data_IF_487144737805
#
_entry.id   IF_487144737805
#
_cell.length_a   1.000
_cell.length_b   1.000
_cell.length_c   1.000
_cell.angle_alpha   90.00
_cell.angle_beta   90.00
_cell.angle_gamma   90.00
#
_symmetry.space_group_name_H-M   'P 1'
#
loop_
_entity.id
_entity.type
_entity.pdbx_description
1 polymer ?
#
# COMPACT_ATOMS: atom_id res chain seq x y z
N UNK A 1 7.67 -21.13 5.42
CA UNK A 1 7.38 -19.92 5.35
C UNK A 1 6.07 -19.64 5.13
N UNK A 2 5.23 -20.65 4.39
CA UNK A 2 3.91 -20.62 3.70
C UNK A 2 3.01 -20.31 5.11
N UNK A 3 3.16 -21.29 6.22
CA UNK A 3 2.02 -20.80 7.64
C UNK A 3 2.47 -19.35 7.50
N UNK A 4 3.44 -18.91 7.89
CA UNK A 4 3.51 -17.30 8.51
C UNK A 4 3.05 -16.45 7.19
N UNK A 5 3.14 -16.64 6.03
CA UNK A 5 2.54 -15.66 5.05
C UNK A 5 1.04 -15.79 5.05
N UNK A 6 0.74 -16.68 4.81
CA UNK A 6 -0.79 -17.01 5.26
C UNK A 6 -1.30 -16.52 6.39
N UNK A 7 -0.74 -16.66 7.41
CA UNK A 7 -1.29 -15.91 8.60
C UNK A 7 -1.28 -14.37 8.74
N UNK A 8 -0.50 -13.87 7.75
CA UNK A 8 0.18 -12.56 7.82
C UNK A 8 -0.96 -12.03 6.36
N UNK A 9 -1.47 -12.66 5.52
CA UNK A 9 -2.37 -12.53 4.85
C UNK A 9 -3.44 -12.63 4.96
N UNK A 10 -4.23 -13.34 6.31
CA UNK A 10 -5.30 -13.43 6.81
C UNK A 10 -5.68 -12.03 7.76
N UNK A 11 -4.35 -12.01 8.90
CA UNK A 11 -4.55 -10.87 9.48
C UNK A 11 -4.78 -9.34 8.59
N UNK A 12 -4.28 -9.24 7.60
CA UNK A 12 -4.21 -8.22 6.28
C UNK A 12 -5.54 -8.15 5.64
N UNK A 13 -6.32 -9.04 5.64
CA UNK A 13 -7.71 -9.12 4.76
C UNK A 13 -8.62 -8.95 6.06
N UNK A 14 -8.53 -9.46 7.14
CA UNK A 14 -9.65 -9.11 8.44
C UNK A 14 -9.77 -7.45 8.45
N UNK A 15 -8.73 -6.54 8.14
CA UNK A 15 -8.52 -5.25 8.04
C UNK A 15 -9.27 -4.82 6.40
N UNK A 16 -9.03 -5.23 5.70
CA UNK A 16 -9.20 -4.30 4.02
C UNK A 16 -10.69 -5.13 3.52
N UNK A 17 -11.00 -6.37 4.40
CA UNK A 17 -12.78 -6.43 3.96
C UNK A 17 -13.65 -6.16 4.99
N UNK A 18 -13.54 -5.40 6.10
CA UNK A 18 -14.20 -4.95 6.94
C UNK A 18 -14.50 -3.13 6.41
N UNK A 19 -15.39 -2.92 6.70
CA UNK A 19 -16.00 -1.33 6.31
C UNK A 19 -16.10 -1.49 4.82
N UNK A 20 -16.02 -0.03 4.38
CA UNK A 20 -16.05 0.05 3.21
C UNK A 20 -15.09 1.01 2.90
N UNK A 21 -14.47 0.84 1.10
CA UNK A 21 -13.57 1.76 0.41
C UNK A 21 -13.78 3.06 0.75
N UNK A 22 -13.17 4.31 1.00
CA UNK A 22 -12.96 4.98 1.35
C UNK A 22 -12.21 6.31 0.44
N UNK A 23 -12.13 5.83 -0.92
CA UNK A 23 -11.14 6.79 -1.84
C UNK A 23 -12.11 8.10 -2.47
N UNK A 24 -11.12 9.26 -2.62
CA UNK A 24 -11.96 10.32 -3.32
C UNK A 24 -12.51 10.26 -4.37
N UNK A 25 -11.86 9.86 -5.38
CA UNK A 25 -11.93 9.75 -6.56
C UNK A 25 -12.39 8.93 -7.60
N UNK A 26 -13.30 8.95 -7.97
CA UNK A 26 -14.15 7.92 -9.16
C UNK A 26 -13.56 8.25 -10.62
N UNK A 27 -12.59 7.46 -11.37
CA UNK A 27 -12.08 7.67 -12.76
C UNK A 27 -12.64 7.02 -13.51
N UNK A 28 -12.93 7.77 -14.91
CA UNK A 28 -13.42 6.92 -15.94
C UNK A 28 -12.45 6.05 -16.68
N UNK A 29 -12.71 4.73 -16.85
CA UNK A 29 -12.11 3.96 -17.86
C UNK A 29 -12.66 4.06 -19.20
N UNK A 30 -11.57 4.51 -19.91
CA UNK A 30 -11.67 4.92 -20.95
C UNK A 30 -11.97 3.94 -22.59
N UNK A 31 -12.47 2.79 -22.20
CA UNK A 31 -12.71 1.78 -22.41
C UNK A 31 -13.14 1.72 -24.12
N UNK A 32 -13.58 2.60 -24.29
CA UNK A 32 -14.30 3.04 -26.20
C UNK A 32 -12.73 3.74 -26.59
N UNK A 33 -12.02 4.49 -26.16
CA UNK A 33 -10.97 4.65 -26.87
C UNK A 33 -9.77 3.66 -27.01
N UNK A 34 -9.12 2.96 -26.04
CA UNK A 34 -9.39 1.18 -26.18
C UNK A 34 -9.64 0.57 -27.13
N UNK A 35 -10.50 0.45 -27.67
CA UNK A 35 -11.27 -0.14 -28.66
C UNK A 35 -11.10 0.60 -29.92
N UNK A 36 -11.04 1.82 -30.12
CA UNK A 36 -11.23 2.61 -31.35
C UNK A 36 -9.45 2.01 -31.52
N UNK A 37 -8.84 2.35 -31.06
CA UNK A 37 -7.00 2.51 -30.65
C UNK A 37 -6.56 1.05 -31.61
N UNK A 38 -7.75 0.12 -30.75
CA UNK A 38 -6.93 -1.55 -31.23
C UNK A 38 -7.91 -2.41 -32.60
N UNK A 39 -8.85 -1.46 -32.97
CA UNK A 39 -9.95 -2.00 -33.85
C UNK A 39 -9.64 -1.85 -35.42
N UNK A 40 -8.04 -1.24 -35.47
CA UNK A 40 -7.96 -0.85 -37.19
C UNK A 40 -7.59 -2.82 -37.55
N UNK A 41 -8.68 -3.38 -37.35
CA UNK A 41 -8.77 -4.77 -38.49
C UNK A 41 -7.75 -5.81 -37.93
N UNK A 42 -7.44 -5.76 -36.71
CA UNK A 42 -6.95 -7.44 -35.97
C UNK A 42 -7.17 -7.47 -34.51
N UNK A 43 -7.55 -8.54 -34.61
CA UNK A 43 -8.31 -9.45 -32.96
C UNK A 43 -9.09 -8.57 -32.04
N UNK A 44 -9.89 -9.21 -31.34
CA UNK A 44 -10.67 -8.70 -30.18
C UNK A 44 -9.40 -8.10 -29.10
N UNK A 45 -9.33 -7.25 -28.50
CA UNK A 45 -8.77 -6.71 -27.49
C UNK A 45 -8.49 -7.35 -26.32
N UNK A 46 -7.35 -8.18 -26.30
CA UNK A 46 -6.96 -8.51 -24.62
C UNK A 46 -6.86 -7.57 -23.78
N UNK A 47 -7.64 -7.05 -23.31
CA UNK A 47 -7.39 -6.39 -21.71
C UNK A 47 -6.31 -6.75 -20.63
N UNK A 48 -5.28 -6.55 -21.24
CA UNK A 48 -3.87 -6.99 -20.80
C UNK A 48 -3.07 -5.39 -19.65
N UNK A 49 -3.65 -5.52 -18.69
CA UNK A 49 -3.20 -4.42 -17.12
C UNK A 49 -1.85 -4.16 -17.47
N UNK A 50 -0.70 -4.62 -17.84
CA UNK A 50 0.46 -4.28 -17.89
C UNK A 50 0.83 -3.48 -19.45
N UNK A 51 -0.40 -3.48 -20.41
CA UNK A 51 -0.35 -2.71 -21.58
C UNK A 51 -1.12 -1.64 -21.24
N UNK A 52 -1.61 -1.29 -20.29
CA UNK A 52 -2.63 -0.04 -20.13
C UNK A 52 -1.62 1.18 -20.18
N UNK A 53 -0.56 1.83 -20.31
CA UNK A 53 0.48 2.63 -20.36
C UNK A 53 0.83 2.79 -21.73
N UNK A 54 1.08 2.22 -21.96
CA UNK A 54 0.72 2.24 -24.01
C UNK A 54 -0.64 2.59 -25.04
N UNK A 55 -1.87 2.13 -24.30
CA UNK A 55 -2.77 1.62 -24.55
C UNK A 55 -3.83 3.16 -24.49
N UNK A 56 -3.25 3.37 -23.39
CA UNK A 56 -4.72 4.70 -22.51
C UNK A 56 -3.37 5.43 -21.28
N UNK A 57 -2.27 6.09 -21.86
CA UNK A 57 -1.33 6.85 -21.22
C UNK A 57 -2.02 7.86 -20.47
N UNK A 58 -2.88 9.08 -21.10
CA UNK A 58 -3.47 10.07 -19.87
C UNK A 58 -4.17 9.12 -18.93
N UNK A 59 -5.16 7.81 -18.67
CA UNK A 59 -5.28 6.87 -17.87
C UNK A 59 -4.44 6.50 -16.66
N UNK A 60 -3.10 6.23 -17.02
CA UNK A 60 -2.48 5.49 -16.56
C UNK A 60 -1.89 7.06 -15.82
N UNK A 61 -1.50 7.66 -16.27
CA UNK A 61 -0.82 9.16 -15.85
C UNK A 61 -1.56 9.78 -14.75
N UNK A 62 -2.85 9.60 -15.15
CA UNK A 62 -4.53 10.43 -14.50
C UNK A 62 -4.12 9.30 -13.02
N UNK A 63 -3.64 8.17 -13.14
CA UNK A 63 -3.74 7.53 -11.54
C UNK A 63 -2.38 7.47 -10.85
N UNK A 64 -1.10 7.60 -11.68
CA UNK A 64 -0.20 8.00 -11.06
C UNK A 64 -0.04 9.16 -10.28
N UNK A 65 -0.60 9.78 -10.70
CA UNK A 65 -0.82 11.57 -10.47
C UNK A 65 -1.54 11.66 -8.96
N UNK A 66 -3.13 11.18 -9.22
CA UNK A 66 -3.30 11.19 -8.17
C UNK A 66 -2.76 10.50 -6.48
N UNK A 67 -2.02 9.12 -7.16
CA UNK A 67 -1.35 8.49 -5.86
C UNK A 67 -0.07 9.36 -5.37
N UNK A 68 0.26 9.93 -6.25
CA UNK A 68 1.51 10.84 -5.92
C UNK A 68 0.91 12.17 -5.45
N UNK A 69 -0.02 12.58 -5.27
CA UNK A 69 -0.46 13.97 -4.71
C UNK A 69 -1.06 13.61 -3.96
N UNK A 70 -1.29 12.32 -2.89
CA UNK A 70 -1.83 12.05 -1.93
C UNK A 70 -3.78 11.71 -1.86
N UNK A 71 -3.64 11.46 -2.96
CA UNK A 71 -5.22 10.70 -3.34
C UNK A 71 -5.36 9.39 -3.59
N UNK A 72 -6.98 8.91 -3.13
CA UNK A 72 -7.30 7.55 -4.02
C UNK A 72 -8.27 7.69 -4.80
N UNK A 73 -8.42 6.75 -5.67
CA UNK A 73 -9.38 6.68 -6.41
C UNK A 73 -10.22 4.93 -6.70
N UNK A 74 -11.38 4.70 -7.10
CA UNK A 74 -11.55 3.93 -7.98
C UNK A 74 -12.01 4.04 -9.28
N UNK A 75 -12.07 3.05 -10.36
CA UNK A 75 -12.63 3.17 -11.56
C UNK A 75 -13.73 2.74 -11.88
N UNK A 76 -14.56 3.49 -12.94
CA UNK A 76 -15.65 3.52 -13.56
C UNK A 76 -15.81 3.53 -15.26
N UNK A 77 -16.58 1.97 -15.32
CA UNK A 77 -17.34 1.79 -16.28
C UNK A 77 -18.15 2.89 -16.99
N UNK A 78 -18.50 3.18 -18.45
CA UNK A 78 -19.81 3.67 -19.30
C UNK A 78 -20.63 3.10 -17.87
N UNK A 79 -20.94 1.85 -17.90
CA UNK A 79 -22.46 0.86 -17.81
C UNK A 79 -22.71 1.54 -16.11
N UNK A 80 -21.84 1.39 -15.49
CA UNK A 80 -21.79 1.90 -13.99
C UNK A 80 -21.91 3.52 -13.87
N UNK A 81 -21.55 4.09 -14.58
CA UNK A 81 -21.20 5.49 -14.24
C UNK A 81 -22.95 5.99 -15.22
N UNK A 82 -23.48 5.74 -15.99
CA UNK A 82 -25.04 5.81 -16.21
C UNK A 82 -25.97 5.58 -14.74
N UNK A 83 -25.41 4.52 -13.87
CA UNK A 83 -25.97 4.30 -13.08
C UNK A 83 -25.67 5.25 -11.71
N UNK A 84 -24.91 6.32 -11.64
CA UNK A 84 -24.47 6.85 -10.70
C UNK A 84 -25.19 7.88 -10.58
N UNK A 85 -25.80 8.33 -8.94
CA UNK A 85 -26.06 9.39 -8.85
C UNK A 85 -25.55 10.50 -8.07
N UNK A 86 -25.70 12.01 -7.85
CA UNK A 86 -25.22 12.79 -7.07
C UNK A 86 -26.58 13.04 -5.53
N UNK A 87 -25.98 12.78 -4.40
CA UNK A 87 -26.53 12.64 -3.03
C UNK A 87 -25.68 13.29 -2.22
N UNK A 88 -26.35 14.30 -1.20
CA UNK A 88 -26.02 14.84 -0.40
C UNK A 88 -24.71 15.52 -0.38
N UNK A 89 -24.32 15.85 -2.03
CA UNK A 89 -22.74 16.50 -2.10
C UNK A 89 -22.16 15.52 -3.00
N UNK A 90 -22.30 14.45 -2.75
CA UNK A 90 -21.15 13.40 -3.55
C UNK A 90 -22.14 12.48 -4.51
N UNK A 91 -21.00 12.18 -5.77
CA UNK A 91 -21.51 11.28 -6.29
C UNK A 91 -21.78 9.58 -5.77
N UNK A 92 -22.61 8.87 -5.80
CA UNK A 92 -23.26 7.85 -5.13
C UNK A 92 -23.22 6.44 -6.33
N UNK A 93 -22.57 5.47 -6.68
CA UNK A 93 -22.51 4.36 -7.54
C UNK A 93 -23.64 3.92 -6.95
N UNK A 94 -23.91 2.77 -7.63
CA UNK A 94 -25.01 1.83 -7.98
C UNK A 94 -25.02 0.60 -5.95
N UNK A 95 -23.96 0.54 -5.95
CA UNK A 95 -23.16 -0.16 -5.07
C UNK A 95 -23.23 0.59 -3.29
N UNK A 96 -23.42 1.62 -3.78
CA UNK A 96 -23.25 2.73 -2.49
C UNK A 96 -22.02 3.29 -1.84
N UNK A 97 -21.26 3.33 -2.56
CA UNK A 97 -20.07 3.90 -2.79
C UNK A 97 -19.85 5.17 -2.63
N UNK A 98 -19.56 6.39 -2.33
CA UNK A 98 -19.26 7.60 -2.90
C UNK A 98 -18.34 8.32 -2.47
N UNK A 99 -18.07 9.34 -3.55
CA UNK A 99 -16.55 9.90 -3.88
C UNK A 99 -17.31 11.66 -4.24
N UNK A 100 -15.71 12.34 -3.77
CA UNK A 100 -16.15 13.94 -4.11
C UNK A 100 -15.82 14.43 -5.32
N UNK A 101 -15.55 13.71 -6.48
CA UNK A 101 -15.93 14.04 -7.74
C UNK A 101 -15.17 12.87 -8.72
N UNK A 102 -15.87 12.92 -10.12
CA UNK A 102 -15.53 11.98 -11.40
C UNK A 102 -14.18 12.82 -11.81
N UNK A 103 -13.25 12.37 -12.15
CA UNK A 103 -12.27 12.66 -12.99
C UNK A 103 -12.28 11.54 -14.39
N UNK A 104 -12.32 12.67 -15.26
CA UNK A 104 -12.28 11.99 -16.58
C UNK A 104 -10.30 12.54 -17.21
N UNK A 105 -9.76 10.92 -17.75
CA UNK A 105 -8.48 10.92 -17.95
C UNK A 105 -8.13 12.12 -19.20
N UNK A 106 -9.08 12.30 -20.34
CA UNK A 106 -8.42 13.53 -21.01
C UNK A 106 -10.24 13.77 -21.34
N UNK A 107 -10.24 15.37 -21.95
CA UNK A 107 -10.95 16.07 -22.53
C UNK A 107 -11.64 15.38 -24.17
N UNK A 108 -10.75 14.80 -24.57
CA UNK A 108 -11.22 13.78 -25.74
C UNK A 108 -11.51 12.31 -25.61
N UNK A 109 -11.77 11.81 -24.13
CA UNK A 109 -12.26 10.57 -24.48
C UNK A 109 -13.44 10.21 -24.59
N UNK A 110 -13.83 9.68 -25.82
CA UNK A 110 -15.00 8.96 -26.77
C UNK A 110 -15.83 8.53 -25.40
N UNK A 111 -16.91 9.36 -25.48
CA UNK A 111 -18.03 8.91 -25.04
C UNK A 111 -19.09 8.86 -25.64
N UNK A 112 -20.02 8.25 -25.50
CA UNK A 112 -21.38 7.88 -25.83
C UNK A 112 -22.29 9.29 -25.84
N UNK A 113 -23.45 9.86 -26.33
CA UNK A 113 -24.27 10.39 -26.20
C UNK A 113 -24.92 10.70 -24.68
N UNK A 114 -25.47 9.06 -24.49
CA UNK A 114 -26.30 8.85 -23.40
C UNK A 114 -25.17 9.16 -22.29
N UNK A 115 -23.69 8.77 -22.00
CA UNK A 115 -22.70 9.15 -20.85
C UNK A 115 -22.76 11.10 -21.12
N UNK A 116 -22.03 11.93 -22.12
CA UNK A 116 -22.15 12.84 -22.34
C UNK A 116 -23.49 13.72 -21.29
N UNK A 117 -24.24 13.12 -21.77
CA UNK A 117 -25.56 13.69 -21.04
C UNK A 117 -25.99 13.78 -19.86
N UNK A 118 -25.28 12.02 -19.29
CA UNK A 118 -25.71 11.78 -17.84
C UNK A 118 -24.72 12.51 -16.92
N UNK A 119 -22.95 12.98 -17.08
CA UNK A 119 -22.44 13.85 -16.87
C UNK A 119 -22.79 15.36 -16.64
N UNK A 120 -22.98 15.62 -17.99
CA UNK A 120 -24.10 17.10 -17.65
C UNK A 120 -24.85 17.22 -17.09
N UNK A 121 -25.49 16.52 -16.73
CA UNK A 121 -26.93 16.35 -15.72
C UNK A 121 -26.33 16.20 -14.26
N UNK A 122 -25.15 14.90 -13.99
CA UNK A 122 -24.60 14.96 -12.87
C UNK A 122 -23.99 16.68 -12.57
N UNK A 123 -23.17 17.29 -13.91
CA UNK A 123 -22.95 18.95 -12.91
C UNK A 123 -23.91 19.83 -12.75
N UNK A 124 -25.02 19.74 -13.49
CA UNK A 124 -25.68 20.48 -13.34
C UNK A 124 -26.66 20.38 -11.63
N UNK A 125 -26.75 19.07 -11.46
CA UNK A 125 -26.96 18.90 -9.60
C UNK A 125 -25.62 19.06 -8.85
N UNK A 126 -24.62 19.88 -9.11
CA UNK A 126 -23.89 20.30 -8.47
C UNK A 126 -22.30 19.11 -8.04
N UNK A 127 -22.19 18.25 -8.54
CA UNK A 127 -21.43 17.02 -9.24
C UNK A 127 -19.82 17.63 -9.08
N UNK A 128 -18.68 17.83 -8.71
CA UNK A 128 -17.31 18.12 -9.60
C UNK A 128 -17.41 17.10 -10.48
N UNK A 129 -16.94 17.50 -11.63
CA UNK A 129 -16.34 17.01 -12.75
C UNK A 129 -15.17 17.37 -12.79
N UNK A 130 -13.75 16.63 -12.68
CA UNK A 130 -12.46 17.39 -13.52
C UNK A 130 -11.75 16.46 -14.65
N UNK A 131 -11.44 16.72 -15.24
CA UNK A 131 -10.76 16.92 -16.54
C UNK A 131 -9.12 16.90 -16.27
N UNK A 132 -8.72 15.11 -16.69
CA UNK A 132 -7.21 15.23 -16.44
C UNK A 132 -6.74 15.61 -14.68
N UNK A 133 -5.90 15.74 -14.41
CA UNK A 133 -4.98 15.67 -13.33
C UNK A 133 -4.73 17.19 -12.47
N UNK A 134 -5.85 17.67 -12.15
CA UNK A 134 -5.74 19.44 -11.72
C UNK A 134 -5.80 19.49 -10.19
N UNK A 135 -4.42 19.74 -9.91
CA UNK A 135 -4.32 19.54 -8.10
C UNK A 135 -5.08 20.10 -7.38
N UNK A 136 -4.96 21.68 -8.18
CA UNK A 136 -6.21 22.72 -7.43
C UNK A 136 -7.60 22.54 -7.09
N UNK A 137 -8.07 21.77 -8.54
CA UNK A 137 -9.52 21.78 -8.15
C UNK A 137 -9.12 20.01 -6.91
N UNK A 138 -8.75 19.46 -7.13
CA UNK A 138 -8.67 18.15 -6.74
C UNK A 138 -8.54 18.51 -5.11
N UNK A 139 -7.89 19.67 -4.81
CA UNK A 139 -7.42 20.15 -3.08
C UNK A 139 -8.81 20.37 -3.00
N UNK A 140 -9.62 21.10 -3.30
CA UNK A 140 -10.61 21.62 -3.27
C UNK A 140 -11.64 21.39 -2.63
N UNK A 141 -11.80 19.79 -3.11
CA UNK A 141 -13.23 18.86 -2.75
C UNK A 141 -12.17 18.23 -2.22
N UNK A 142 -11.26 17.23 -1.76
CA UNK A 142 -10.43 16.54 -0.97
C UNK A 142 -8.83 17.22 -0.56
N UNK A 143 -8.83 16.20 0.84
CA UNK A 143 -7.82 16.41 1.49
C UNK A 143 -6.84 15.73 1.12
N UNK A 144 -5.23 16.42 0.71
CA UNK A 144 -4.29 14.90 0.25
C UNK A 144 -3.84 14.16 1.61
N UNK A 145 -4.00 12.83 1.52
CA UNK A 145 -3.09 11.98 2.41
C UNK A 145 -1.66 12.09 2.86
N UNK A 146 -1.08 12.71 3.83
CA UNK A 146 0.23 13.52 4.03
C UNK A 146 1.27 12.20 4.03
N UNK A 147 0.44 10.70 4.62
CA UNK A 147 0.74 9.74 4.04
C UNK A 147 1.77 9.05 3.12
N UNK A 148 1.10 9.43 2.11
CA UNK A 148 1.20 9.35 0.56
C UNK A 148 2.14 10.78 0.11
N UNK A 149 1.45 11.30 -0.03
CA UNK A 149 2.22 12.93 -0.47
C UNK A 149 3.59 13.44 0.02
N UNK A 150 3.83 13.54 1.48
CA UNK A 150 5.04 14.15 2.11
C UNK A 150 5.52 12.50 2.00
N UNK A 151 5.37 11.28 2.62
CA UNK A 151 6.53 10.67 2.91
C UNK A 151 6.43 9.38 1.82
N UNK A 152 5.66 9.22 1.12
CA UNK A 152 5.85 8.11 -0.10
C UNK A 152 5.33 7.20 -0.01
N UNK A 153 4.58 6.77 1.00
CA UNK A 153 4.10 5.39 1.83
C UNK A 153 3.03 5.12 1.47
N UNK A 154 2.74 3.58 0.88
CA UNK A 154 1.76 3.76 0.14
C UNK A 154 0.54 2.87 1.04
N UNK A 155 -0.71 3.00 0.66
CA UNK A 155 -1.57 2.88 1.68
C UNK A 155 -3.04 2.71 0.92
N UNK A 156 -4.14 2.11 1.80
CA UNK A 156 -5.37 1.65 1.10
C UNK A 156 -6.20 2.21 2.57
N UNK A 157 -6.75 3.15 2.36
CA UNK A 157 -7.83 3.48 3.40
C UNK A 157 -9.56 3.10 3.13
N UNK A 158 -10.07 2.76 4.84
CA UNK A 158 -11.09 2.15 4.49
C UNK A 158 -12.31 3.04 5.47
N UNK A 159 -12.91 2.82 5.79
CA UNK A 159 -14.33 3.40 6.38
C UNK A 159 -14.91 2.55 7.28
N UNK A 160 -15.59 2.63 8.96
CA UNK A 160 -15.81 2.04 9.54
C UNK A 160 -16.75 2.46 10.45
N UNK A 161 -17.37 1.91 11.35
CA UNK A 161 -18.34 2.33 11.89
C UNK A 161 -18.15 3.33 13.42
N UNK A 162 -16.63 2.80 13.53
CA UNK A 162 -16.00 3.62 14.13
C UNK A 162 -14.92 4.59 14.44
N UNK A 163 -14.40 4.60 12.84
CA UNK A 163 -13.83 5.76 11.92
C UNK A 163 -13.56 5.01 10.68
N UNK A 164 -12.19 5.50 10.84
CA UNK A 164 -10.99 5.03 9.56
C UNK A 164 -9.84 3.62 10.05
N UNK A 165 -9.79 2.73 9.11
CA UNK A 165 -8.69 2.03 9.04
C UNK A 165 -7.34 2.03 7.86
N UNK A 166 -6.34 1.85 7.95
CA UNK A 166 -5.41 2.16 6.99
C UNK A 166 -4.91 0.73 7.34
N UNK A 167 -4.34 -0.01 5.99
CA UNK A 167 -3.03 -0.76 5.35
C UNK A 167 -2.37 0.12 4.87
N UNK A 168 -1.20 0.00 5.38
CA UNK A 168 0.43 1.25 5.15
C UNK A 168 1.32 0.40 5.07
N UNK A 169 1.71 0.55 3.83
CA UNK A 169 3.51 -0.14 3.42
C UNK A 169 4.24 0.86 3.27
N UNK A 170 5.40 0.73 3.72
CA UNK A 170 6.71 1.16 3.34
C UNK A 170 7.93 0.47 2.33
N UNK A 171 7.45 1.06 0.83
CA UNK A 171 8.04 0.18 -0.27
C UNK A 171 9.41 0.46 -0.40
N UNK A 172 9.79 1.91 0.42
CA UNK A 172 11.22 2.44 -0.21
C UNK A 172 12.49 1.80 0.15
N UNK A 173 13.60 2.37 0.29
CA UNK A 173 15.03 1.45 0.51
C UNK A 173 15.15 2.03 1.48
N UNK A 174 14.55 2.99 2.42
CA UNK A 174 15.00 3.53 3.60
C UNK A 174 13.56 3.52 4.96
N UNK A 175 13.98 3.80 6.01
CA UNK A 175 12.95 4.13 6.89
C UNK A 175 12.47 5.78 7.23
N UNK A 176 11.43 5.29 7.38
CA UNK A 176 10.26 6.38 7.20
C UNK A 176 9.83 6.78 9.01
N UNK A 177 10.51 8.17 9.63
CA UNK A 177 10.22 8.23 10.41
C UNK A 177 9.46 9.83 11.11
N UNK A 178 8.60 10.13 11.22
CA UNK A 178 7.81 11.29 10.80
C UNK A 178 6.49 11.59 11.72
N UNK A 179 6.16 12.93 11.91
CA UNK A 179 4.77 13.03 12.82
C UNK A 179 3.80 13.65 11.35
N UNK A 180 2.78 13.84 10.83
CA UNK A 180 2.11 13.85 10.19
C UNK A 180 0.23 13.88 10.45
N UNK A 181 -0.20 15.21 9.97
CA UNK A 181 -1.29 15.12 9.91
C UNK A 181 -2.41 14.11 9.22
N UNK A 182 -3.39 13.49 9.50
CA UNK A 182 -4.17 12.75 8.77
C UNK A 182 -5.40 13.75 7.80
N UNK A 183 -5.32 12.92 6.62
CA UNK A 183 -6.45 13.84 5.81
C UNK A 183 -8.26 13.76 6.34
N UNK A 184 -8.49 12.67 7.29
CA UNK A 184 -9.58 12.56 8.20
C UNK A 184 -9.80 12.62 9.22
N UNK A 185 -9.90 13.42 10.60
CA UNK A 185 -10.12 13.64 11.54
C UNK A 185 -10.08 12.45 12.32
N UNK A 186 -9.31 12.44 13.89
CA UNK A 186 -9.69 11.49 14.21
C UNK A 186 -9.19 11.76 16.32
N UNK A 187 -9.81 11.00 17.18
CA UNK A 187 -9.56 11.03 18.54
C UNK A 187 -8.78 10.22 18.87
N UNK A 188 -8.51 8.88 18.80
CA UNK A 188 -7.91 8.23 19.19
C UNK A 188 -7.40 6.67 17.65
N UNK A 189 -6.18 6.51 18.07
CA UNK A 189 -5.58 5.21 17.42
C UNK A 189 -4.77 3.83 17.39
N UNK A 190 -4.54 3.34 17.01
CA UNK A 190 -3.90 2.32 17.44
C UNK A 190 -3.19 1.83 16.39
N UNK A 191 -1.95 0.95 16.41
CA UNK A 191 -1.14 0.00 15.59
C UNK A 191 -1.44 -1.31 15.57
N UNK A 192 -1.62 -2.16 14.76
CA UNK A 192 -1.82 -3.35 14.73
C UNK A 192 -1.02 -3.81 13.44
N UNK A 193 0.43 -4.64 14.36
CA UNK A 193 1.08 -5.56 13.38
C UNK A 193 0.52 -6.42 12.96
N UNK A 194 0.69 -6.86 11.32
CA UNK A 194 -0.39 -8.19 10.46
C UNK A 194 0.82 -9.11 10.98
N UNK A 195 2.36 -8.86 10.46
CA UNK A 195 2.95 -9.92 10.92
C UNK A 195 2.79 -10.36 12.25
N UNK A 196 3.07 -9.80 13.38
CA UNK A 196 2.85 -10.66 14.93
C UNK A 196 1.40 -10.67 15.14
N UNK A 197 0.47 -9.83 14.83
CA UNK A 197 -0.68 -9.82 15.33
C UNK A 197 -0.94 -8.92 16.76
N UNK A 198 0.62 -8.49 16.91
CA UNK A 198 0.17 -7.48 18.30
C UNK A 198 -0.37 -6.23 18.35
N UNK A 199 -0.60 -5.65 18.90
CA UNK A 199 -1.17 -3.96 19.20
C UNK A 199 -0.80 -2.56 19.83
N UNK A 200 -0.38 -1.75 19.33
CA UNK A 200 0.43 -0.89 19.98
C UNK A 200 -0.36 0.02 20.21
N UNK A 201 -0.56 1.06 21.35
CA UNK A 201 -0.83 2.07 21.09
C UNK A 201 0.03 3.49 20.38
N UNK A 202 -1.02 3.87 19.33
CA UNK A 202 -0.34 5.12 18.39
C UNK A 202 -0.03 6.03 19.22
N UNK A 203 1.29 6.69 19.18
CA UNK A 203 1.62 8.06 19.52
C UNK A 203 0.98 9.09 18.39
N UNK A 204 -0.13 10.08 19.45
CA UNK A 204 -1.01 11.01 18.95
C UNK A 204 -0.34 12.36 19.78
N UNK A 205 -0.59 13.30 18.89
CA UNK A 205 -0.33 14.88 19.32
C UNK A 205 -1.50 15.64 18.31
N UNK A 206 -3.04 15.89 19.32
CA UNK A 206 -4.30 16.81 18.63
C UNK A 206 -4.55 15.52 17.68
N UNK A 207 -4.20 16.20 16.51
CA UNK A 207 -4.79 15.83 14.88
C UNK A 207 -3.75 15.26 14.14
N UNK A 208 -2.43 15.19 14.71
CA UNK A 208 -1.10 14.58 14.42
C UNK A 208 -0.73 12.97 14.71
N UNK A 209 -0.44 12.11 13.99
CA UNK A 209 -0.24 11.07 14.50
C UNK A 209 1.40 10.78 14.31
N UNK A 210 2.66 9.99 14.91
CA UNK A 210 3.61 10.02 15.00
C UNK A 210 3.70 8.16 14.26
N UNK A 211 4.65 8.09 13.07
CA UNK A 211 4.63 7.03 12.31
C UNK A 211 6.13 6.69 12.38
N UNK A 212 6.72 5.35 12.26
CA UNK A 212 7.72 5.09 12.36
C UNK A 212 7.53 3.34 11.14
N UNK A 213 7.85 3.79 10.39
CA UNK A 213 7.66 2.34 9.66
C UNK A 213 9.32 2.24 8.70
N UNK A 214 9.77 1.04 8.96
CA UNK A 214 11.40 0.63 8.53
C UNK A 214 11.11 0.44 6.80
N UNK A 215 12.05 0.20 6.23
CA UNK A 215 12.32 -0.34 4.69
C UNK A 215 11.65 -1.58 4.52
N UNK A 216 10.40 -1.38 3.44
CA UNK A 216 9.90 -3.12 3.87
C UNK A 216 8.49 -3.49 4.51
N UNK A 217 8.16 -2.52 6.08
CA UNK A 217 7.65 -2.75 6.70
C UNK A 217 6.00 -2.51 6.34
N UNK A 218 5.24 -3.22 7.14
CA UNK A 218 3.50 -2.48 7.01
C UNK A 218 3.04 -2.85 7.85
N UNK A 219 2.19 -1.97 8.60
CA UNK A 219 1.58 -1.75 9.80
C UNK A 219 0.09 -1.46 9.13
N UNK A 220 -0.94 -1.66 10.43
CA UNK A 220 -2.11 -1.19 10.12
C UNK A 220 -2.61 -0.39 11.28
N UNK A 221 -2.89 0.73 10.58
CA UNK A 221 -3.83 2.16 11.50
C UNK A 221 -5.07 1.87 11.87
N UNK A 222 -5.66 1.90 12.92
CA UNK A 222 -6.88 1.89 12.89
C UNK A 222 -7.00 3.47 13.82
N UNK A 223 -7.91 4.11 13.33
CA UNK A 223 -8.88 5.19 13.76
C UNK A 223 -9.66 5.73 14.19
N UNK A 224 -10.24 6.23 15.40
CA UNK A 224 -11.42 6.33 16.23
C UNK A 224 -12.26 7.80 16.24
N UNK A 225 -13.14 8.35 15.70
CA UNK A 225 -14.18 9.22 15.50
C UNK A 225 -14.22 9.71 16.82
N UNK A 226 -14.52 9.22 18.00
CA UNK A 226 -14.97 9.04 19.24
C UNK A 226 -13.76 8.42 20.28
N UNK A 227 -13.85 9.36 21.32
CA UNK A 227 -12.75 8.55 22.54
C UNK A 227 -13.88 8.01 23.36
N UNK A 228 -14.38 7.36 23.22
CA UNK A 228 -15.47 6.32 24.30
C UNK A 228 -14.97 5.91 25.33
N UNK A 229 -15.40 5.95 26.54
CA UNK A 229 -14.45 5.35 27.88
C UNK A 229 -14.27 3.89 27.62
N UNK A 230 -14.61 3.42 26.73
CA UNK A 230 -14.19 1.65 26.45
C UNK A 230 -13.28 1.81 25.59
N UNK A 231 -12.93 2.26 24.38
CA UNK A 231 -12.25 2.81 23.73
C UNK A 231 -10.88 3.32 24.10
N UNK A 232 -10.84 4.55 25.39
CA UNK A 232 -9.33 5.00 26.43
C UNK A 232 -9.25 3.82 26.77
N UNK A 233 -9.86 2.57 27.90
CA UNK A 233 -9.70 1.94 28.87
C UNK A 233 -9.00 0.71 28.11
N UNK A 234 -9.46 0.24 26.45
CA UNK A 234 -8.82 -0.75 25.96
C UNK A 234 -6.90 -0.17 25.54
N UNK A 235 -7.09 1.26 24.83
CA UNK A 235 -5.89 1.46 24.43
C UNK A 235 -4.81 2.15 25.64
N UNK A 236 -5.37 2.61 26.55
CA UNK A 236 -4.81 2.41 27.69
C UNK A 236 -3.69 1.31 28.64
N UNK A 237 -4.59 0.12 28.22
CA UNK A 237 -3.86 -1.19 28.23
C UNK A 237 -2.86 -1.95 27.63
N UNK A 238 -2.66 -1.29 26.06
CA UNK A 238 -1.64 -1.67 25.02
C UNK A 238 -0.67 -1.18 25.27
N UNK A 239 0.75 -1.69 25.06
CA UNK A 239 1.94 -0.94 25.32
C UNK A 239 2.07 -0.30 24.09
N UNK A 240 2.87 1.21 24.10
CA UNK A 240 3.87 2.13 23.17
C UNK A 240 4.00 1.03 22.15
N UNK A 241 4.47 1.33 21.10
CA UNK A 241 5.13 0.80 19.96
C UNK A 241 6.59 1.58 20.06
N UNK A 242 7.77 1.13 21.15
CA UNK A 242 9.00 1.83 20.77
C UNK A 242 9.93 1.22 19.58
N UNK A 243 9.86 2.19 18.80
CA UNK A 243 10.59 2.19 17.55
C UNK A 243 12.41 2.01 18.46
N UNK A 244 13.18 1.36 18.23
CA UNK A 244 14.25 1.15 18.96
C UNK A 244 14.88 1.79 17.99
N UNK A 245 15.50 2.89 17.88
CA UNK A 245 16.61 3.40 16.86
C UNK A 245 17.50 2.31 17.47
N UNK A 246 17.91 2.13 16.12
CA UNK A 246 19.37 1.44 15.76
C UNK A 246 20.35 2.38 15.82
N UNK A 247 21.08 2.72 17.04
CA UNK A 247 22.21 3.00 17.04
C UNK A 247 22.85 2.61 15.70
N UNK A 248 23.69 3.07 14.38
CA UNK A 248 24.07 2.91 13.52
C UNK A 248 25.65 2.26 13.81
N UNK A 249 25.86 1.43 14.73
CA UNK A 249 26.75 0.25 14.48
C UNK A 249 26.50 -0.90 13.94
N UNK A 250 26.75 -0.50 12.54
CA UNK A 250 26.70 -1.43 11.65
C UNK A 250 28.17 -2.26 11.49
N UNK A 251 27.97 -3.76 11.97
CA UNK A 251 29.08 -4.43 11.97
C UNK A 251 29.27 -5.21 10.56
N UNK A 252 29.84 -5.09 9.55
CA UNK A 252 29.55 -5.78 8.44
C UNK A 252 30.65 -7.23 8.85
N UNK A 253 29.85 -8.63 8.71
CA UNK A 253 30.77 -9.96 8.62
C UNK A 253 30.98 -9.92 7.37
N UNK A 254 32.24 -9.80 7.14
CA UNK A 254 32.48 -10.12 5.68
C UNK A 254 34.04 -11.07 6.04
N UNK A 255 34.00 -11.87 7.01
CA UNK A 255 34.90 -12.70 6.88
C UNK A 255 34.48 -14.27 7.80
N UNK A 256 35.49 -15.47 7.70
CA UNK A 256 34.92 -16.10 8.38
C UNK A 256 33.59 -17.12 8.48
N UNK A 257 32.77 -17.33 7.24
CA UNK A 257 31.96 -17.63 6.72
C UNK A 257 32.24 -19.35 6.50
N UNK A 258 31.45 -19.93 6.75
CA UNK A 258 31.69 -21.11 6.30
C UNK A 258 30.17 -22.08 5.67
N UNK A 259 30.01 -22.77 4.66
CA UNK A 259 28.73 -23.08 4.01
C UNK A 259 28.68 -24.64 4.37
N UNK A 260 27.75 -25.26 3.96
CA UNK A 260 27.37 -26.43 4.48
C UNK A 260 26.12 -26.89 3.57
N UNK A 261 25.85 -28.40 3.16
CA UNK A 261 24.33 -27.97 2.07
C UNK A 261 23.67 -29.38 2.81
N UNK A 262 22.57 -29.07 3.28
CA UNK A 262 21.31 -30.41 3.69
C UNK A 262 20.60 -30.73 2.67
N UNK A 263 20.11 -31.90 2.97
CA UNK A 263 18.82 -32.20 1.60
C UNK A 263 19.31 -31.61 0.37
N UNK A 264 20.61 -31.99 -0.44
CA UNK A 264 21.12 -31.50 -1.61
C UNK A 264 21.18 -32.86 -2.68
N UNK A 265 21.17 -32.74 -3.78
CA UNK A 265 21.09 -33.44 -4.85
C UNK A 265 21.63 -32.68 -5.85
N UNK A 266 22.97 -33.11 -6.38
CA UNK A 266 23.76 -34.28 -5.79
C UNK A 266 24.17 -34.45 -4.75
N UNK A 267 24.52 -35.21 -3.72
CA UNK A 267 24.77 -34.75 -2.60
C UNK A 267 26.34 -34.14 -2.27
N UNK A 268 26.55 -33.59 -1.77
CA UNK A 268 27.44 -32.47 -1.30
C UNK A 268 28.15 -32.67 0.28
N UNK A 269 28.93 -33.27 0.98
CA UNK A 269 29.17 -33.15 2.32
C UNK A 269 30.34 -32.64 2.73
N UNK A 270 31.24 -31.34 1.52
CA UNK A 270 31.82 -30.61 2.00
C UNK A 270 31.66 -29.63 3.23
N UNK A 271 32.20 -29.31 3.81
CA UNK A 271 32.30 -27.63 4.64
C UNK A 271 32.93 -27.10 3.90
N UNK A 272 32.78 -25.81 3.03
CA UNK A 272 33.60 -24.18 2.30
C UNK A 272 33.49 -23.21 3.44
N UNK A 273 35.33 -23.50 3.82
CA UNK A 273 35.13 -22.05 3.85
C UNK A 273 35.21 -20.77 2.89
N UNK A 274 34.52 -19.93 3.04
CA UNK A 274 34.18 -19.00 2.17
C UNK A 274 34.58 -17.76 2.74
N UNK A 275 34.78 -16.50 2.03
CA UNK A 275 35.26 -15.14 2.88
C UNK A 275 33.85 -14.36 3.46
N UNK A 276 32.53 -14.24 2.67
CA UNK A 276 31.78 -13.55 2.78
C UNK A 276 29.89 -14.19 2.21
N UNK A 277 29.18 -13.97 2.65
CA UNK A 277 28.24 -14.99 2.07
C UNK A 277 27.91 -14.86 0.27
N UNK A 278 27.54 -15.34 0.04
CA UNK A 278 27.54 -15.26 -1.57
C UNK A 278 26.89 -16.53 -2.13
N UNK A 279 25.95 -16.31 -3.33
CA UNK A 279 25.08 -17.08 -3.55
C UNK A 279 26.09 -18.41 -4.06
N UNK A 280 25.95 -20.01 -3.83
CA UNK A 280 26.62 -21.13 -3.62
C UNK A 280 26.52 -21.10 -5.49
N UNK A 281 25.90 -21.15 -6.22
CA UNK A 281 26.30 -21.21 -8.01
C UNK A 281 27.06 -20.04 -8.28
N UNK A 282 27.51 -19.12 -7.97
CA UNK A 282 28.48 -18.52 -8.00
C UNK A 282 30.15 -18.59 -7.71
N UNK A 283 29.93 -19.62 -6.74
CA UNK A 283 31.34 -19.94 -6.18
C UNK A 283 32.09 -21.21 -7.13
N UNK A 284 31.53 -22.17 -7.94
CA UNK A 284 32.28 -22.98 -8.72
C UNK A 284 30.74 -23.68 -9.46
N UNK A 285 31.52 -24.32 -11.15
CA UNK A 285 30.28 -25.04 -11.87
C UNK A 285 29.20 -26.62 -11.03
N UNK A 286 30.89 -27.13 -10.08
CA UNK A 286 29.82 -27.77 -8.94
C UNK A 286 28.89 -27.55 -8.46
N UNK A 287 28.80 -26.54 -7.44
CA UNK A 287 27.91 -26.08 -6.96
C UNK A 287 26.78 -25.24 -7.89
N UNK A 288 26.67 -24.96 -8.68
CA UNK A 288 25.82 -24.51 -9.79
C UNK A 288 24.51 -25.24 -10.45
N UNK A 289 24.88 -26.64 -9.64
CA UNK A 289 24.23 -27.62 -10.38
C UNK A 289 23.48 -28.24 -9.52
N UNK A 290 23.98 -27.84 -8.16
CA UNK A 290 22.90 -28.53 -6.27
C UNK A 290 21.70 -27.77 -6.26
N UNK A 291 21.20 -28.59 -6.23
CA UNK A 291 19.70 -28.56 -5.37
C UNK A 291 19.69 -28.91 -4.22
N UNK A 292 19.03 -28.00 -3.11
CA UNK A 292 19.18 -28.18 -1.74
C UNK A 292 18.79 -27.07 -0.71
N UNK A 293 19.13 -27.20 0.35
CA UNK A 293 19.43 -26.20 1.43
C UNK A 293 20.83 -25.98 1.94
N UNK A 294 21.67 -24.76 1.71
CA UNK A 294 22.49 -24.20 1.57
C UNK A 294 22.58 -23.53 3.65
N UNK A 295 23.50 -24.06 4.41
CA UNK A 295 23.60 -23.20 5.22
C UNK A 295 24.73 -22.68 5.97
N UNK A 296 24.67 -21.17 5.93
CA UNK A 296 25.98 -20.43 6.23
C UNK A 296 26.24 -20.01 7.21
N UNK A 297 27.80 -20.10 7.95
CA UNK A 297 27.87 -19.77 9.56
C UNK A 297 28.80 -18.88 9.75
N UNK A 298 28.37 -17.94 10.36
CA UNK A 298 29.83 -17.29 11.04
C UNK A 298 29.77 -17.63 12.34
N UNK A 299 30.64 -17.07 12.84
CA UNK A 299 31.11 -17.30 14.19
C UNK A 299 31.58 -15.78 14.81
N UNK A 300 30.64 -14.72 15.41
CA UNK A 300 30.84 -13.53 15.62
C UNK A 300 30.86 -13.35 16.87
N UNK A 301 32.18 -12.77 18.08
CA UNK A 301 32.14 -12.58 19.33
C UNK A 301 31.73 -10.64 19.29
N UNK A 302 30.74 -10.68 20.31
CA UNK A 302 30.53 -9.59 20.87
C UNK A 302 30.46 -9.33 22.49
N UNK A 303 30.79 -8.18 22.47
CA UNK A 303 31.57 -7.87 23.89
C UNK A 303 30.14 -7.65 24.99
N UNK A 304 29.70 -7.90 26.09
CA UNK A 304 28.80 -8.16 26.98
C UNK A 304 28.06 -6.30 26.83
N UNK A 305 26.61 -6.65 26.63
CA UNK A 305 26.30 -5.33 25.99
C UNK A 305 26.15 -4.57 24.54
N UNK A 306 26.70 -5.41 23.72
CA UNK A 306 26.60 -5.01 22.45
C UNK A 306 25.16 -5.64 21.57
N UNK A 307 25.26 -6.57 22.40
CA UNK A 307 23.95 -6.96 21.85
C UNK A 307 22.41 -6.71 22.64
N UNK A 308 21.57 -5.56 21.84
CA UNK A 308 20.70 -5.51 22.29
C UNK A 308 19.27 -6.49 22.16
N UNK A 309 18.87 -7.48 22.62
CA UNK A 309 18.05 -8.46 22.54
C UNK A 309 16.86 -8.52 20.99
N UNK A 310 17.37 -8.68 19.88
CA UNK A 310 16.75 -8.94 18.82
C UNK A 310 16.18 -10.36 18.13
N UNK A 311 15.37 -10.88 18.53
CA UNK A 311 15.52 -12.22 17.65
C UNK A 311 15.03 -11.54 15.96
N UNK A 312 16.34 -11.69 15.40
CA UNK A 312 16.15 -11.66 13.93
C UNK A 312 16.24 -12.98 13.41
N UNK A 313 14.83 -13.25 12.92
CA UNK A 313 14.92 -14.50 12.39
C UNK A 313 15.27 -13.95 10.53
N UNK A 314 16.29 -14.81 9.87
CA UNK A 314 16.70 -14.25 8.57
C UNK A 314 16.40 -15.64 8.38
#
# INVERSE_FOLDING_TARGET
DAPYLMSYITRCQSFLQWGKPDNDFLVFVPVRDLWHKQSKGKRLMQFAIHTMGQLAPEFSETIDNIDRMGFDCDYISELWLLQTRFVDGMLQTAAGTRYKALILPSKDNLLTKAVRSHIDTLRQQGATIIVGTNKLQMAQVAHPEALKADLGLKLIRRANAQGHHYFIANLSDHDVESTVALAVPFQKALWFDPMTGQRFQAETHSDSLHICLRSGESLILQTFKEASEAISKELGGLPVRTTTQIENTRKVLDKGWTLSFKDCSPTYDKLLSIGQPTAWENLNDTLRTLMGTGVYECKVNFKKGELRDRKSVV
#
